data_IF_924166510524
#
_entry.id   IF_924166510524
#
_cell.length_a   1.000
_cell.length_b   1.000
_cell.length_c   1.000
_cell.angle_alpha   90.00
_cell.angle_beta   90.00
_cell.angle_gamma   90.00
#
_symmetry.space_group_name_H-M   'P 1'
#
loop_
_entity.id
_entity.type
_entity.pdbx_description
1 polymer ?
#
# COMPACT_ATOMS: atom_id res chain seq x y z
N UNK A 1 -15.45 2.28 23.10
CA UNK A 1 -15.27 0.87 22.55
C UNK A 1 -15.61 1.11 21.29
N UNK A 2 -17.77 1.02 21.77
CA UNK A 2 -18.31 0.72 20.38
C UNK A 2 -17.58 1.56 18.59
N UNK A 3 -17.29 2.82 18.94
CA UNK A 3 -16.77 3.14 17.67
C UNK A 3 -15.68 2.76 17.12
N UNK A 4 -14.58 2.30 17.56
CA UNK A 4 -13.42 1.79 17.43
C UNK A 4 -13.91 0.80 16.59
N UNK A 5 -14.51 -0.27 17.27
CA UNK A 5 -15.00 -1.37 16.35
C UNK A 5 -15.40 -1.39 15.24
N UNK A 6 -16.85 -0.25 15.01
CA UNK A 6 -17.19 -0.01 13.60
C UNK A 6 -15.96 0.68 12.65
N UNK A 7 -15.27 1.28 13.02
CA UNK A 7 -13.52 1.73 12.29
C UNK A 7 -12.86 0.57 11.71
N UNK A 8 -12.55 -0.28 12.49
CA UNK A 8 -11.64 -1.19 12.56
C UNK A 8 -12.64 -2.17 11.56
N UNK A 9 -13.73 -2.17 11.50
CA UNK A 9 -14.46 -3.33 10.75
C UNK A 9 -14.88 -2.87 8.97
N UNK A 10 -15.28 -1.49 9.01
CA UNK A 10 -15.68 -0.64 8.03
C UNK A 10 -14.26 -0.67 7.45
N UNK A 11 -13.12 -0.44 8.11
CA UNK A 11 -11.64 -0.43 7.09
C UNK A 11 -11.61 -2.47 6.72
N UNK A 12 -12.04 -3.33 7.42
CA UNK A 12 -11.42 -4.60 6.95
C UNK A 12 -11.96 -4.74 5.86
N UNK A 13 -14.04 -4.12 5.73
CA UNK A 13 -14.29 -4.08 4.55
C UNK A 13 -13.66 -3.39 3.69
N UNK A 14 -13.45 -2.10 3.28
CA UNK A 14 -12.77 -1.46 2.82
C UNK A 14 -11.97 -2.36 1.89
N UNK A 15 -10.83 -2.76 2.60
CA UNK A 15 -9.78 -3.88 1.94
C UNK A 15 -10.28 -5.00 1.55
N UNK A 16 -11.23 -5.93 1.83
CA UNK A 16 -12.12 -7.29 1.33
C UNK A 16 -12.61 -6.63 0.13
N UNK A 17 -13.58 -5.53 0.01
CA UNK A 17 -13.93 -5.43 -1.32
C UNK A 17 -12.90 -4.70 -2.46
N UNK A 18 -11.83 -3.63 -2.03
CA UNK A 18 -10.57 -3.46 -2.61
C UNK A 18 -10.01 -4.74 -3.44
N UNK A 19 -9.78 -5.73 -2.61
CA UNK A 19 -8.95 -6.87 -3.38
C UNK A 19 -9.81 -7.58 -4.74
N UNK A 20 -11.03 -7.27 -4.37
CA UNK A 20 -11.53 -7.73 -5.99
C UNK A 20 -12.07 -6.56 -6.54
N UNK A 21 -11.99 -5.28 -6.75
CA UNK A 21 -12.11 -4.41 -7.40
C UNK A 21 -10.77 -4.22 -9.06
N UNK A 22 -11.91 -4.38 -9.63
CA UNK A 22 -10.59 -4.84 -11.46
C UNK A 22 -10.16 -3.09 -11.96
N UNK A 23 -9.69 -2.62 -10.56
CA UNK A 23 -8.60 -1.66 -10.61
C UNK A 23 -7.68 -1.67 -11.87
N UNK A 24 -7.16 -2.51 -12.24
CA UNK A 24 -6.13 -2.48 -13.07
C UNK A 24 -6.73 -1.46 -14.18
N UNK A 25 -8.25 -1.59 -15.04
CA UNK A 25 -8.65 -0.37 -15.97
C UNK A 25 -8.33 1.08 -15.40
N UNK A 26 -7.77 1.42 -14.50
CA UNK A 26 -7.65 2.49 -13.97
C UNK A 26 -6.60 3.03 -13.77
N UNK A 27 -5.18 1.92 -13.82
CA UNK A 27 -4.15 2.24 -13.49
C UNK A 27 -3.24 2.54 -15.23
N UNK A 28 -3.83 1.10 -16.22
CA UNK A 28 -3.32 1.74 -17.41
C UNK A 28 -4.33 0.94 -18.62
N UNK A 29 -3.78 1.89 -20.14
CA UNK A 29 -4.89 1.39 -21.28
C UNK A 29 -3.78 0.55 -21.87
N UNK A 30 -2.56 0.28 -21.59
CA UNK A 30 -1.63 -0.53 -22.05
C UNK A 30 -1.80 -2.14 -22.12
N UNK A 31 -1.82 -2.95 -23.03
CA UNK A 31 -1.51 -4.05 -22.88
C UNK A 31 -1.12 -5.12 -21.75
N UNK A 32 -1.23 -5.01 -20.83
CA UNK A 32 -0.46 -6.01 -19.76
C UNK A 32 -0.31 -7.08 -19.79
N UNK A 33 0.84 -7.76 -19.79
CA UNK A 33 1.05 -9.19 -19.49
C UNK A 33 -0.25 -9.60 -18.39
N UNK A 34 -0.64 -10.86 -18.81
CA UNK A 34 -1.94 -11.59 -17.60
C UNK A 34 -1.43 -11.64 -16.89
N UNK A 35 -2.61 -11.03 -15.57
CA UNK A 35 -2.16 -10.86 -14.08
C UNK A 35 -1.99 -12.17 -13.80
N UNK A 36 -1.62 -13.05 -14.11
CA UNK A 36 -1.23 -14.73 -13.67
C UNK A 36 0.55 -14.83 -13.67
N UNK A 37 0.96 -13.75 -13.79
CA UNK A 37 2.38 -14.15 -13.69
C UNK A 37 3.03 -13.72 -12.46
N UNK A 38 4.13 -14.41 -11.81
CA UNK A 38 5.05 -14.28 -10.76
C UNK A 38 6.51 -14.68 -11.05
N UNK A 39 7.24 -14.10 -10.58
CA UNK A 39 8.87 -14.10 -11.00
C UNK A 39 8.82 -15.10 -9.82
N UNK A 40 9.61 -16.75 -10.26
CA UNK A 40 10.41 -17.79 -10.07
C UNK A 40 11.69 -17.76 -10.19
N UNK A 41 12.90 -18.63 -10.00
CA UNK A 41 13.97 -18.84 -9.94
C UNK A 41 14.21 -18.98 -11.61
N UNK A 42 13.63 -19.35 -12.37
CA UNK A 42 13.98 -19.87 -13.43
C UNK A 42 13.34 -19.09 -14.28
N UNK A 43 12.65 -18.36 -13.56
CA UNK A 43 12.06 -16.53 -14.44
C UNK A 43 10.52 -16.73 -14.46
N UNK A 44 10.08 -15.61 -14.79
CA UNK A 44 8.19 -15.64 -15.18
C UNK A 44 7.63 -16.65 -15.14
N UNK A 45 7.05 -17.34 -14.58
CA UNK A 45 5.89 -17.79 -14.98
C UNK A 45 4.54 -17.51 -14.64
N UNK A 46 3.70 -18.34 -15.30
CA UNK A 46 2.28 -18.51 -15.24
C UNK A 46 2.00 -19.31 -14.32
N UNK A 47 0.98 -18.78 -12.70
CA UNK A 47 0.04 -19.71 -12.11
C UNK A 47 -1.21 -20.41 -12.27
N UNK A 48 -1.29 -21.12 -11.86
CA UNK A 48 -2.95 -21.68 -11.91
C UNK A 48 -4.03 -20.63 -11.36
N UNK A 49 -4.10 -19.87 -11.52
CA UNK A 49 -5.64 -18.55 -11.32
C UNK A 49 -4.80 -17.47 -10.87
N UNK A 50 -5.64 -16.43 -9.81
CA UNK A 50 -5.11 -15.16 -9.83
C UNK A 50 -4.42 -14.88 -8.61
N UNK A 51 -3.06 -14.72 -8.63
CA UNK A 51 -1.73 -14.61 -8.19
C UNK A 51 -2.20 -13.55 -6.55
N UNK A 52 -1.43 -14.43 -5.48
CA UNK A 52 -1.89 -13.38 -4.20
C UNK A 52 -1.42 -11.72 -4.32
N UNK A 53 0.19 -11.68 -5.11
CA UNK A 53 0.33 -10.30 -5.24
C UNK A 53 -0.92 -9.49 -5.87
N UNK A 54 -1.57 -10.14 -6.81
CA UNK A 54 -2.95 -8.85 -7.63
C UNK A 54 -4.05 -8.75 -6.57
N UNK A 55 -4.40 -9.32 -5.68
CA UNK A 55 -5.25 -8.89 -5.12
C UNK A 55 -4.66 -8.03 -3.75
N UNK A 56 -3.06 -7.56 -3.01
CA UNK A 56 -3.03 -6.99 -2.44
C UNK A 56 -2.50 -6.06 -3.14
N UNK A 57 -1.95 -5.81 -4.17
CA UNK A 57 -2.18 -4.79 -5.38
C UNK A 57 -2.99 -4.14 -5.32
N UNK A 58 -4.11 -4.62 -5.96
CA UNK A 58 -5.19 -4.21 -6.07
C UNK A 58 -6.13 -2.91 -4.74
N UNK A 59 -5.56 -3.82 -3.47
CA UNK A 59 -6.15 -2.97 -2.21
C UNK A 59 -4.81 -1.84 -2.29
N UNK A 60 -4.05 -2.17 -2.01
CA UNK A 60 -2.53 -0.79 -2.33
C UNK A 60 -3.07 0.34 -3.20
N UNK A 61 -3.63 0.01 -4.58
CA UNK A 61 -4.08 0.90 -5.34
C UNK A 61 -5.40 2.05 -4.88
N UNK A 62 -6.18 1.62 -4.38
CA UNK A 62 -7.28 2.03 -3.44
C UNK A 62 -7.38 2.65 -2.51
N UNK A 63 -6.18 2.30 -1.99
CA UNK A 63 -5.88 2.58 -0.33
C UNK A 63 -4.67 4.00 -0.53
N UNK A 64 -4.28 4.22 -1.89
CA UNK A 64 -3.31 4.93 -2.25
C UNK A 64 -4.11 6.06 -2.60
N UNK A 65 -5.04 5.88 -3.56
CA UNK A 65 -5.97 7.11 -4.04
C UNK A 65 -7.02 7.65 -2.67
N UNK A 66 -7.92 6.53 -2.03
CA UNK A 66 -8.56 6.80 -0.68
C UNK A 66 -7.15 7.77 -0.06
N UNK A 67 -5.65 7.65 0.31
CA UNK A 67 -4.72 8.63 1.00
C UNK A 67 -4.58 10.01 0.24
N UNK A 68 -4.64 9.55 -1.11
CA UNK A 68 -4.21 11.02 -2.11
C UNK A 68 -5.47 11.74 -2.19
N UNK A 69 -6.22 11.43 -1.79
CA UNK A 69 -7.77 12.14 -1.93
C UNK A 69 -7.98 12.62 -0.51
N UNK A 70 -7.87 12.33 0.39
CA UNK A 70 -7.49 12.70 2.11
C UNK A 70 -6.15 13.73 2.44
N UNK A 71 -5.46 13.77 1.33
CA UNK A 71 -4.47 14.32 1.53
C UNK A 71 -4.97 15.82 0.68
N UNK A 72 -5.43 15.67 -0.32
CA UNK A 72 -6.11 16.98 -1.13
C UNK A 72 -7.18 17.10 -0.71
N UNK A 73 -7.96 17.06 0.19
CA UNK A 73 -8.88 17.17 1.18
C UNK A 73 -8.28 18.14 2.16
N UNK A 74 -7.33 18.25 2.48
CA UNK A 74 -6.72 19.02 4.00
C UNK A 74 -6.13 20.33 3.24
N UNK A 75 -5.76 20.74 1.99
CA UNK A 75 -5.74 21.92 1.59
C UNK A 75 -6.68 22.95 1.97
N UNK A 76 -8.44 22.17 2.30
CA UNK A 76 -9.10 23.10 1.92
C UNK A 76 -9.65 23.24 3.58
N UNK A 77 -9.13 22.17 4.12
CA UNK A 77 -10.11 21.88 5.82
C UNK A 77 -8.38 21.78 6.59
N UNK A 78 -8.03 22.98 7.48
CA UNK A 78 -7.14 22.52 8.53
C UNK A 78 -7.50 21.01 9.57
N UNK A 79 -5.91 20.45 9.60
CA UNK A 79 -6.24 19.20 9.86
C UNK A 79 -6.23 19.18 11.31
N UNK A 80 -7.08 18.33 11.93
CA UNK A 80 -7.33 18.46 13.46
C UNK A 80 -6.71 17.06 14.11
N UNK A 81 -7.22 16.68 15.12
CA UNK A 81 -6.16 15.57 15.58
C UNK A 81 -7.00 14.27 15.09
N UNK A 82 -7.85 13.63 14.45
CA UNK A 82 -8.82 12.73 14.53
C UNK A 82 -8.40 12.77 12.50
N UNK A 83 -8.24 13.90 11.78
CA UNK A 83 -8.17 13.92 10.44
C UNK A 83 -6.48 13.03 10.31
N UNK A 84 -5.44 14.11 11.06
CA UNK A 84 -4.05 13.37 11.04
C UNK A 84 -3.81 11.56 11.65
N UNK A 85 -4.85 11.49 12.64
CA UNK A 85 -4.77 9.68 12.57
C UNK A 85 -5.55 8.90 11.36
N UNK A 86 -6.86 9.52 11.13
CA UNK A 86 -7.06 9.15 9.62
C UNK A 86 -5.61 8.73 8.53
N UNK A 87 -5.33 10.07 8.15
CA UNK A 87 -3.63 10.18 7.23
C UNK A 87 -2.75 8.94 7.58
N UNK A 88 -2.70 9.21 9.14
CA UNK A 88 -1.15 8.08 9.54
C UNK A 88 -2.28 5.94 9.57
N UNK A 89 -3.42 6.18 9.82
CA UNK A 89 -3.86 4.71 9.36
C UNK A 89 -4.07 4.32 7.82
N UNK A 90 -4.15 5.30 7.36
CA UNK A 90 -4.17 4.71 5.50
C UNK A 90 -2.82 5.15 5.04
N UNK A 91 -1.96 5.59 5.37
CA UNK A 91 -0.33 5.62 5.51
C UNK A 91 0.10 4.45 5.55
N UNK A 92 -0.60 3.85 7.01
CA UNK A 92 0.14 2.54 7.43
C UNK A 92 -0.67 1.27 6.71
N UNK A 93 -2.13 1.28 6.53
CA UNK A 93 -2.40 0.43 5.66
C UNK A 93 -2.21 -0.16 4.50
N UNK A 94 -1.70 1.50 3.75
CA UNK A 94 -1.14 1.07 2.28
C UNK A 94 0.28 0.63 2.14
N UNK A 95 1.18 1.53 3.00
CA UNK A 95 2.35 0.59 3.50
C UNK A 95 2.26 -0.65 3.42
N UNK A 96 1.44 -1.49 4.14
CA UNK A 96 1.29 -2.66 4.72
C UNK A 96 1.19 -3.90 3.64
N UNK A 97 -0.18 -3.31 2.99
CA UNK A 97 -0.37 -3.76 1.65
C UNK A 97 0.77 -4.01 0.35
N UNK A 98 0.94 -2.84 0.44
CA UNK A 98 2.54 -2.51 -0.63
C UNK A 98 3.80 -3.52 -0.55
N UNK A 99 3.91 -3.66 0.90
CA UNK A 99 5.08 -4.81 1.15
C UNK A 99 4.52 -6.27 0.89
N UNK A 100 3.03 -6.60 1.36
CA UNK A 100 2.37 -7.62 1.34
C UNK A 100 2.42 -8.61 -0.49
N UNK A 101 2.08 -7.05 -1.76
CA UNK A 101 2.72 -7.03 -2.97
C UNK A 101 4.15 -7.85 -3.00
N UNK A 102 5.20 -6.87 -3.05
CA UNK A 102 6.27 -7.14 -3.18
C UNK A 102 6.80 -8.39 -3.16
N UNK A 103 6.10 -8.93 -1.42
CA UNK A 103 6.62 -10.42 -0.84
C UNK A 103 5.66 -11.71 -1.86
N UNK A 104 4.56 -11.14 -2.19
CA UNK A 104 3.83 -12.36 -2.74
C UNK A 104 4.23 -12.33 -4.85
N UNK A 105 4.58 -11.27 -4.91
CA UNK A 105 5.34 -10.74 -6.24
C UNK A 105 5.85 -12.05 -7.12
N UNK A 106 6.76 -12.56 -6.19
CA UNK A 106 7.40 -14.04 -6.39
C UNK A 106 7.30 -15.04 -5.57
N UNK A 107 7.24 -16.40 -6.14
CA UNK A 107 7.66 -17.97 -5.51
C UNK A 107 8.77 -18.26 -5.96
N UNK A 108 9.51 -19.01 -4.30
CA UNK A 108 8.74 -18.24 -3.20
C UNK A 108 9.25 -17.09 -2.92
N UNK A 109 7.97 -16.54 -2.28
CA UNK A 109 7.58 -15.25 -1.41
C UNK A 109 8.92 -14.73 -0.93
N UNK A 110 8.91 -13.26 -1.42
CA UNK A 110 9.62 -12.71 -1.47
C UNK A 110 11.28 -12.67 -2.25
N UNK A 111 11.18 -13.78 -2.98
CA UNK A 111 12.57 -14.30 -3.80
C UNK A 111 12.87 -12.92 -5.33
N UNK A 112 14.17 -12.42 -5.47
CA UNK A 112 14.05 -11.53 -6.24
C UNK A 112 13.92 -9.97 -5.73
N UNK A 113 13.31 -9.88 -4.73
CA UNK A 113 13.54 -8.82 -4.14
C UNK A 113 13.97 -7.87 -2.58
N UNK A 114 14.77 -7.49 -3.01
CA UNK A 114 15.50 -6.66 -2.30
C UNK A 114 15.11 -5.19 -1.25
N UNK A 115 15.25 -5.27 -0.17
CA UNK A 115 14.39 -3.81 0.53
C UNK A 115 15.57 -2.96 0.61
N UNK A 116 16.06 -1.93 0.80
CA UNK A 116 17.25 -1.03 1.27
C UNK A 116 16.31 0.21 1.41
N UNK A 117 17.11 1.00 2.32
CA UNK A 117 16.84 2.13 3.02
C UNK A 117 16.02 3.08 2.13
N UNK A 118 14.80 3.46 1.78
CA UNK A 118 14.24 4.54 0.41
C UNK A 118 13.97 3.40 -0.92
N UNK A 119 14.78 2.61 -0.99
CA UNK A 119 14.71 1.63 -2.08
C UNK A 119 14.54 0.49 -2.32
N UNK A 120 14.13 0.09 -3.52
CA UNK A 120 13.78 -1.46 -2.97
C UNK A 120 14.27 -2.02 -4.44
N UNK A 121 14.92 -3.41 -4.66
CA UNK A 121 15.22 -3.57 -6.35
C UNK A 121 14.37 -5.01 -6.29
N UNK A 122 13.99 -5.69 -7.83
CA UNK A 122 13.82 -6.51 -8.35
C UNK A 122 14.61 -7.13 -8.98
N UNK A 123 14.49 -8.45 -9.16
CA UNK A 123 15.78 -9.02 -10.00
C UNK A 123 14.90 -9.94 -10.66
N UNK A 124 15.39 -9.66 -12.48
CA UNK A 124 14.70 -10.73 -12.97
C UNK A 124 15.20 -11.33 -13.93
N UNK A 125 16.36 -12.64 -13.65
CA UNK A 125 16.77 -12.81 -14.08
C UNK A 125 18.00 -12.25 -14.31
N UNK A 126 18.34 -11.46 -13.82
CA UNK A 126 19.64 -11.18 -12.98
C UNK A 126 19.82 -9.56 -13.99
N UNK A 127 18.76 -9.19 -14.11
CA UNK A 127 18.38 -7.62 -15.01
C UNK A 127 17.73 -7.06 -13.45
N UNK A 128 18.03 -6.04 -12.50
CA UNK A 128 17.85 -5.36 -11.84
C UNK A 128 17.66 -4.13 -12.14
N UNK A 129 16.12 -3.82 -11.38
CA UNK A 129 15.07 -2.40 -11.42
C UNK A 129 14.76 -2.32 -10.26
N UNK A 130 15.62 -0.76 -9.89
CA UNK A 130 15.25 -0.02 -8.88
C UNK A 130 14.17 0.92 -9.24
N UNK A 131 13.76 0.92 -7.85
CA UNK A 131 12.28 1.60 -7.85
C UNK A 131 12.21 2.63 -6.09
N UNK A 132 11.51 3.33 -6.38
CA UNK A 132 11.57 4.00 -4.35
C UNK A 132 10.49 3.09 -3.87
N UNK A 133 11.17 3.29 -2.61
CA UNK A 133 10.19 2.63 -2.02
C UNK A 133 9.21 3.46 -1.07
N UNK A 134 7.96 3.29 -1.43
CA UNK A 134 6.61 4.11 -1.76
C UNK A 134 6.67 3.59 -0.02
N UNK A 135 6.54 2.46 0.43
CA UNK A 135 6.01 2.12 1.77
C UNK A 135 6.81 2.44 2.95
N UNK A 136 8.32 3.05 2.51
CA UNK A 136 8.65 4.08 3.25
C UNK A 136 8.38 5.13 3.61
N UNK A 137 8.35 5.94 2.56
CA UNK A 137 7.86 7.07 2.40
C UNK A 137 6.24 7.63 3.18
N UNK A 138 5.32 6.34 2.62
CA UNK A 138 3.99 5.98 3.40
C UNK A 138 4.22 5.92 5.24
N UNK A 139 5.21 4.82 5.70
CA UNK A 139 5.60 5.09 6.69
C UNK A 139 5.88 6.60 7.78
N UNK A 140 6.86 7.02 7.09
CA UNK A 140 7.69 8.06 7.52
C UNK A 140 5.94 9.51 7.17
N UNK A 141 5.36 9.23 6.43
CA UNK A 141 4.20 10.16 6.69
C UNK A 141 3.30 9.99 7.88
N UNK A 142 3.23 8.58 8.16
CA UNK A 142 2.10 8.34 9.15
C UNK A 142 2.45 8.68 10.66
N UNK A 143 4.34 8.45 10.63
CA UNK A 143 5.14 8.98 11.76
C UNK A 143 5.10 10.35 12.24
N UNK A 144 4.96 11.45 11.23
CA UNK A 144 4.98 12.94 11.14
C UNK A 144 3.10 12.99 11.40
N UNK A 145 2.23 12.73 11.12
CA UNK A 145 1.19 12.87 11.19
C UNK A 145 0.95 12.67 12.79
N UNK A 146 1.49 11.33 13.12
CA UNK A 146 1.41 11.02 14.87
C UNK A 146 2.15 12.02 15.49
N UNK A 147 3.58 12.50 15.10
CA UNK A 147 3.66 13.37 16.05
C UNK A 147 3.47 14.55 16.47
N UNK A 148 2.68 15.19 15.52
CA UNK A 148 1.98 16.19 15.19
C UNK A 148 0.31 16.13 16.27
N UNK A 149 -0.03 14.77 16.47
CA UNK A 149 -1.20 14.72 17.02
C UNK A 149 -0.39 14.73 18.49
N UNK A 150 0.34 14.01 19.09
CA UNK A 150 1.00 14.32 20.39
C UNK A 150 1.85 15.42 20.67
N UNK A 151 2.66 16.09 19.71
CA UNK A 151 2.79 17.69 19.98
C UNK A 151 1.91 18.54 20.54
N UNK A 152 0.71 18.32 19.60
CA UNK A 152 -0.68 19.06 20.15
C UNK A 152 -1.57 18.88 21.62
N UNK A 153 -0.90 17.70 21.91
CA UNK A 153 -1.48 17.36 23.31
C UNK A 153 -0.60 17.87 24.18
N UNK A 154 0.35 17.72 23.75
CA UNK A 154 1.68 18.59 24.69
C UNK A 154 1.82 19.81 24.84
N UNK A 155 1.28 21.11 23.94
CA UNK A 155 1.10 22.26 23.93
C UNK A 155 -0.56 22.78 24.98
N UNK A 156 -1.31 21.23 25.04
CA UNK A 156 -2.90 21.96 25.85
C UNK A 156 -2.87 21.22 27.31
N UNK A 157 -1.34 20.79 27.68
CA UNK A 157 -1.18 20.65 28.92
C UNK A 157 0.04 21.59 29.71
#
# INVERSE_FOLDING_TARGET
MKSIIYVVALMAIIVLVSAYLPVEYFVSDAFRPQPDKVLTPEGVKTVAGTPMWLYTWRVTVVMTILLFAAIVATFFVKPNARIRRTLAALSIVTAVFHYLTLLFTSSPPGYGVSIYPLFYVINVKGAEQWYLDIGQVLMAYAVYNIYLVERGKKALL
#
